data_IF_342369797980
#
_entry.id   IF_342369797980
#
_cell.length_a   1.000
_cell.length_b   1.000
_cell.length_c   1.000
_cell.angle_alpha   90.00
_cell.angle_beta   90.00
_cell.angle_gamma   90.00
#
_symmetry.space_group_name_H-M   'P 1'
#
loop_
_entity.id
_entity.type
_entity.pdbx_description
1 polymer ?
#
# COMPACT_ATOMS: atom_id res chain seq x y z
N UNK A 1 11.13 -10.28 36.61
CA UNK A 1 10.93 -10.56 35.02
C UNK A 1 9.46 -10.20 34.79
N UNK A 2 9.26 -9.23 34.18
CA UNK A 2 7.54 -8.73 34.22
C UNK A 2 7.19 -9.33 32.92
N UNK A 3 6.20 -10.20 32.82
CA UNK A 3 5.80 -10.61 31.53
C UNK A 3 5.65 -9.88 30.60
N UNK A 4 5.74 -9.06 29.87
CA UNK A 4 5.46 -8.39 28.53
C UNK A 4 3.98 -8.85 27.95
N UNK A 5 3.16 -8.61 28.60
CA UNK A 5 1.27 -8.58 27.36
C UNK A 5 2.02 -8.78 26.24
N UNK A 6 1.89 -9.33 25.45
CA UNK A 6 2.04 -9.25 23.96
C UNK A 6 0.48 -8.75 23.22
N UNK A 7 0.67 -7.78 22.22
CA UNK A 7 -0.45 -6.82 21.91
C UNK A 7 -0.51 -7.91 20.81
N UNK A 8 -1.61 -8.91 20.58
CA UNK A 8 -2.24 -9.54 19.36
C UNK A 8 -2.17 -8.44 18.70
N UNK A 9 -2.11 -9.02 17.22
CA UNK A 9 -2.62 -7.91 16.24
C UNK A 9 -4.42 -8.93 15.89
N UNK A 10 -4.74 -7.40 15.42
CA UNK A 10 -6.34 -8.15 15.88
C UNK A 10 -6.80 -9.10 14.51
N UNK A 11 -7.93 -9.85 14.88
CA UNK A 11 -8.53 -11.07 14.13
C UNK A 11 -8.73 -9.95 12.65
N UNK A 12 -10.03 -8.97 13.15
CA UNK A 12 -10.09 -8.09 11.44
C UNK A 12 -8.95 -7.40 10.72
N UNK A 13 -7.85 -7.21 11.65
CA UNK A 13 -6.76 -6.72 10.51
C UNK A 13 -6.27 -8.03 9.90
N UNK A 14 -5.87 -8.93 10.25
CA UNK A 14 -5.32 -10.31 9.75
C UNK A 14 -6.37 -10.84 8.80
N UNK A 15 -8.00 -10.42 8.53
CA UNK A 15 -8.51 -10.70 7.66
C UNK A 15 -8.32 -9.67 6.20
N UNK A 16 -8.51 -8.70 6.53
CA UNK A 16 -8.60 -7.50 5.76
C UNK A 16 -6.91 -7.46 5.24
N UNK A 17 -5.94 -7.70 5.60
CA UNK A 17 -4.80 -7.72 4.94
C UNK A 17 -5.07 -9.22 4.08
N UNK A 18 -5.35 -10.33 4.14
CA UNK A 18 -5.08 -11.50 3.60
C UNK A 18 -6.59 -11.66 2.74
N UNK A 19 -7.45 -10.80 2.90
CA UNK A 19 -8.58 -10.17 1.62
C UNK A 19 -7.59 -9.40 0.88
N UNK A 20 -7.47 -8.71 1.09
CA UNK A 20 -6.78 -7.51 0.05
C UNK A 20 -5.41 -8.44 -0.86
N UNK A 21 -5.11 -8.89 -0.34
CA UNK A 21 -4.06 -9.77 -0.87
C UNK A 21 -4.43 -10.87 -1.80
N UNK A 22 -5.03 -11.77 -1.55
CA UNK A 22 -6.10 -12.28 -2.49
C UNK A 22 -6.57 -11.93 -3.46
N UNK A 23 -7.24 -10.79 -3.02
CA UNK A 23 -8.39 -10.60 -4.22
C UNK A 23 -6.86 -9.83 -5.69
N UNK A 24 -6.28 -8.18 -5.03
CA UNK A 24 -5.08 -7.69 -6.31
C UNK A 24 -4.30 -9.05 -6.31
N UNK A 25 -3.70 -9.83 -5.74
CA UNK A 25 -2.99 -10.84 -6.85
C UNK A 25 -3.95 -12.07 -7.54
N UNK A 26 -4.83 -12.53 -6.94
CA UNK A 26 -5.47 -13.18 -7.87
C UNK A 26 -6.34 -12.11 -9.59
N UNK A 27 -6.55 -11.21 -9.31
CA UNK A 27 -6.44 -10.21 -10.16
C UNK A 27 -5.62 -9.68 -10.93
N UNK A 28 -4.39 -9.98 -10.97
CA UNK A 28 -3.01 -9.60 -11.27
C UNK A 28 -2.46 -11.07 -11.99
N UNK A 29 -2.83 -12.12 -11.31
CA UNK A 29 -2.92 -13.32 -12.02
C UNK A 29 -3.67 -13.69 -13.21
N UNK A 30 -4.82 -12.84 -13.34
CA UNK A 30 -6.16 -13.33 -14.30
C UNK A 30 -5.99 -12.37 -15.50
N UNK A 31 -5.42 -10.87 -15.22
CA UNK A 31 -4.51 -9.68 -16.20
C UNK A 31 -3.41 -10.36 -16.78
N UNK A 32 -2.41 -11.17 -16.71
CA UNK A 32 -1.19 -11.69 -16.93
C UNK A 32 -0.13 -10.75 -16.61
N UNK A 33 -0.68 -9.98 -15.42
CA UNK A 33 0.16 -8.61 -15.10
C UNK A 33 1.76 -9.69 -14.06
N UNK A 34 2.23 -9.88 -14.69
CA UNK A 34 3.54 -10.88 -13.76
C UNK A 34 4.46 -9.49 -13.76
N UNK A 35 4.65 -8.15 -14.19
CA UNK A 35 5.23 -7.29 -12.93
C UNK A 35 4.62 -7.41 -11.86
N UNK A 36 3.34 -6.58 -11.92
CA UNK A 36 2.50 -6.76 -10.59
C UNK A 36 2.46 -8.03 -9.20
N UNK A 37 2.68 -9.16 -10.06
CA UNK A 37 2.73 -10.69 -9.63
C UNK A 37 4.29 -10.13 -8.45
N UNK A 38 5.12 -9.97 -8.89
CA UNK A 38 6.90 -9.35 -8.48
C UNK A 38 6.38 -8.34 -7.25
N UNK A 39 6.18 -7.51 -7.33
CA UNK A 39 5.46 -6.90 -6.53
C UNK A 39 4.44 -7.10 -5.11
N UNK A 40 3.35 -7.69 -5.63
CA UNK A 40 2.75 -8.75 -4.58
C UNK A 40 3.80 -9.87 -3.59
N UNK A 41 4.42 -10.12 -4.30
CA UNK A 41 5.89 -10.72 -3.07
C UNK A 41 6.56 -10.20 -2.50
N UNK A 42 6.93 -9.15 -3.13
CA UNK A 42 7.73 -7.74 -2.18
C UNK A 42 6.37 -7.60 -1.44
N UNK A 43 5.35 -7.11 -1.02
CA UNK A 43 4.54 -7.01 -0.36
C UNK A 43 4.67 -8.12 0.91
N UNK A 44 4.48 -9.18 0.30
CA UNK A 44 4.04 -10.24 1.35
C UNK A 44 5.81 -10.18 2.32
N UNK A 45 7.21 -10.36 1.80
CA UNK A 45 7.85 -9.69 2.57
C UNK A 45 8.09 -8.04 3.64
N UNK A 46 7.17 -7.27 2.76
CA UNK A 46 7.28 -6.26 3.64
C UNK A 46 6.44 -6.41 5.05
N UNK A 47 5.16 -7.24 4.82
CA UNK A 47 4.08 -7.38 5.68
C UNK A 47 4.85 -8.66 6.64
N UNK A 48 5.87 -9.68 6.37
CA UNK A 48 6.35 -10.38 6.92
C UNK A 48 7.51 -9.56 7.97
N UNK A 49 8.22 -8.36 7.43
CA UNK A 49 9.06 -7.72 8.22
C UNK A 49 8.48 -6.73 9.35
N UNK A 50 7.04 -6.17 8.91
CA UNK A 50 6.27 -5.30 10.02
C UNK A 50 5.88 -6.39 11.22
N UNK A 51 5.36 -7.72 10.79
CA UNK A 51 5.31 -8.74 11.61
C UNK A 51 5.85 -8.83 12.70
N UNK A 52 7.70 -8.99 11.96
CA UNK A 52 8.75 -9.23 13.35
C UNK A 52 8.58 -7.96 13.80
N UNK A 53 8.63 -6.88 13.28
CA UNK A 53 8.86 -5.50 13.65
C UNK A 53 8.00 -5.42 15.07
N UNK A 54 6.98 -5.94 15.06
CA UNK A 54 5.65 -5.20 16.12
C UNK A 54 5.87 -6.32 17.21
N UNK A 55 6.39 -7.34 17.15
CA UNK A 55 7.03 -8.32 18.33
C UNK A 55 8.16 -7.50 18.99
N UNK A 56 9.05 -6.89 18.51
CA UNK A 56 10.19 -6.13 19.45
C UNK A 56 9.10 -4.62 19.46
N UNK A 57 8.65 -3.89 18.76
CA UNK A 57 8.32 -2.33 18.87
C UNK A 57 7.13 -2.42 19.63
N UNK A 58 6.25 -3.38 19.28
CA UNK A 58 4.84 -3.11 19.53
C UNK A 58 4.49 -1.84 19.12
N UNK A 59 3.91 -1.88 17.99
CA UNK A 59 3.03 -0.73 17.29
C UNK A 59 1.89 -0.53 17.85
N UNK A 60 1.39 0.68 17.87
CA UNK A 60 0.00 1.06 18.36
C UNK A 60 -1.27 0.22 17.50
N UNK A 61 -2.07 0.35 17.37
CA UNK A 61 -3.35 -0.48 16.49
C UNK A 61 -3.50 0.62 15.38
N UNK A 62 -3.36 1.76 15.57
CA UNK A 62 -3.44 2.44 14.31
C UNK A 62 -2.29 2.79 13.96
N UNK A 63 -0.91 2.54 14.17
CA UNK A 63 -0.02 2.18 13.00
C UNK A 63 -0.13 1.55 12.26
N UNK A 64 -0.19 0.22 12.45
CA UNK A 64 -1.04 -1.01 12.24
C UNK A 64 -1.92 -1.09 11.01
N UNK A 65 -3.09 -0.39 11.52
CA UNK A 65 -3.90 -0.18 10.50
C UNK A 65 -3.59 0.83 9.04
N UNK A 66 -3.06 1.69 9.49
CA UNK A 66 -2.35 2.98 8.37
C UNK A 66 -1.83 1.83 7.23
N UNK A 67 -0.69 1.14 7.98
CA UNK A 67 0.49 0.34 7.02
C UNK A 67 -0.36 -0.68 6.40
N UNK A 68 -1.60 -1.18 6.93
CA UNK A 68 -2.42 -1.88 6.58
C UNK A 68 -3.48 -1.22 5.23
N UNK A 69 -3.71 -0.25 5.22
CA UNK A 69 -4.77 1.07 4.35
C UNK A 69 -3.94 1.10 3.22
N UNK A 70 -2.54 1.33 3.50
CA UNK A 70 -1.50 1.54 2.58
C UNK A 70 -0.99 0.79 1.81
N UNK A 71 -1.15 -0.87 2.22
CA UNK A 71 -0.86 -1.62 0.96
C UNK A 71 -2.21 -1.96 0.42
N UNK A 72 -3.56 -1.83 1.29
CA UNK A 72 -4.58 -1.99 0.47
C UNK A 72 -4.64 -1.03 -0.72
N UNK A 73 -4.35 -0.24 -0.44
CA UNK A 73 -4.47 0.91 -1.28
C UNK A 73 -3.64 1.09 -2.89
N UNK A 74 -2.01 0.96 -2.03
CA UNK A 74 -1.26 0.42 -3.31
C UNK A 74 -1.57 -0.87 -4.18
N UNK A 75 -1.86 -1.85 -3.35
CA UNK A 75 -1.94 -3.05 -4.42
C UNK A 75 -3.28 -3.21 -5.53
N UNK A 76 -4.48 -1.98 -4.47
CA UNK A 76 -5.68 -1.28 -5.51
C UNK A 76 -4.93 -0.73 -6.85
N UNK A 77 -3.65 0.08 -6.68
CA UNK A 77 -3.22 1.09 -7.56
C UNK A 77 -2.65 0.37 -8.98
N UNK A 78 -2.29 -0.87 -8.67
CA UNK A 78 -1.55 -1.65 -9.92
C UNK A 78 -2.63 -2.52 -10.48
N UNK A 79 -3.47 -2.81 -9.69
CA UNK A 79 -4.79 -3.98 -10.23
C UNK A 79 -6.10 -3.74 -10.91
N UNK A 80 -6.46 -2.41 -10.26
CA UNK A 80 -8.00 -2.18 -10.85
C UNK A 80 -7.91 -1.12 -11.64
N UNK A 81 -8.81 -1.76 -12.52
CA UNK A 81 -8.60 -1.39 -14.43
C UNK A 81 -9.67 0.21 -13.93
N UNK A 82 -9.30 1.14 -14.59
CA UNK A 82 -9.94 2.59 -14.71
C UNK A 82 -9.93 2.83 -16.41
N UNK A 83 -11.23 3.86 -16.76
CA UNK A 83 -10.92 4.18 -17.75
C UNK A 83 -9.98 4.43 -18.57
N UNK A 84 -9.52 4.67 -19.61
CA UNK A 84 -8.52 5.50 -20.18
C UNK A 84 -8.92 6.61 -20.06
N UNK A 85 -9.51 7.44 -20.43
CA UNK A 85 -9.91 8.58 -20.34
C UNK A 85 -9.94 9.18 -19.52
N UNK A 86 -9.62 8.68 -17.99
CA UNK A 86 -9.81 9.22 -16.50
C UNK A 86 -8.08 9.47 -16.27
N UNK A 87 -7.00 8.30 -17.08
CA UNK A 87 -5.88 8.31 -16.99
C UNK A 87 -5.21 9.45 -17.56
N UNK A 88 -4.00 10.05 -17.00
CA UNK A 88 -2.67 10.70 -16.89
C UNK A 88 -3.50 11.75 -18.63
N UNK A 89 -4.67 12.17 -18.40
CA UNK A 89 -4.71 13.22 -19.33
C UNK A 89 -4.07 14.68 -19.63
N UNK A 90 -3.06 14.75 -18.99
CA UNK A 90 -2.04 15.86 -18.84
C UNK A 90 -1.57 15.23 -20.04
N UNK A 91 -1.15 13.81 -19.89
CA UNK A 91 -0.07 13.20 -20.98
C UNK A 91 -0.66 13.16 -22.26
N UNK A 92 -1.95 12.66 -22.35
CA UNK A 92 -2.98 12.59 -23.45
C UNK A 92 -2.80 14.45 -23.91
N UNK A 93 -3.23 15.43 -23.12
CA UNK A 93 -3.17 16.58 -23.46
C UNK A 93 -2.32 17.19 -23.89
N UNK A 94 -0.47 17.26 -23.65
CA UNK A 94 0.80 17.44 -23.85
C UNK A 94 1.42 16.53 -25.37
N UNK A 95 0.78 15.84 -25.77
CA UNK A 95 1.76 14.56 -26.58
C UNK A 95 0.54 13.45 -27.09
N UNK A 96 0.03 14.15 -28.13
CA UNK A 96 -1.07 13.23 -28.99
C UNK A 96 -0.97 11.99 -29.21
N UNK A 97 0.29 11.36 -29.16
CA UNK A 97 0.98 10.53 -29.66
C UNK A 97 1.03 9.33 -28.13
N UNK A 98 0.77 9.72 -26.91
CA UNK A 98 1.36 9.15 -25.87
C UNK A 98 0.29 8.25 -25.36
N UNK A 99 0.05 7.03 -25.68
CA UNK A 99 -0.91 6.30 -25.65
C UNK A 99 -0.89 5.88 -24.08
N UNK A 100 -1.83 5.92 -22.87
CA UNK A 100 -2.01 5.26 -21.63
C UNK A 100 -0.73 4.52 -21.25
N UNK A 101 0.22 4.27 -20.97
CA UNK A 101 0.98 3.01 -20.42
C UNK A 101 0.15 1.81 -19.85
N UNK A 102 -0.68 2.34 -18.86
CA UNK A 102 -1.66 1.24 -18.46
C UNK A 102 -2.76 1.53 -17.69
N UNK A 103 -4.07 1.83 -17.86
CA UNK A 103 -5.41 2.13 -17.29
C UNK A 103 -5.49 1.65 -16.66
N UNK A 104 -4.97 1.70 -15.18
CA UNK A 104 -5.11 1.40 -13.40
C UNK A 104 -4.88 2.51 -12.94
N UNK A 105 -5.48 2.14 -11.59
CA UNK A 105 -5.93 3.16 -10.89
C UNK A 105 -4.65 3.86 -10.45
N UNK A 106 -3.88 3.56 -10.17
CA UNK A 106 -2.24 3.80 -10.20
C UNK A 106 -2.19 5.16 -11.06
N UNK A 107 -2.42 5.21 -12.24
CA UNK A 107 -2.25 5.85 -13.39
C UNK A 107 -3.68 6.99 -13.60
N UNK A 108 -4.55 7.05 -12.53
CA UNK A 108 -5.73 8.08 -11.98
C UNK A 108 -5.41 9.79 -11.70
N UNK A 109 -5.86 10.11 -12.90
CA UNK A 109 -5.85 11.91 -13.14
C UNK A 109 -7.40 12.25 -12.85
N UNK A 110 -8.42 12.73 -12.40
CA UNK A 110 -9.18 13.41 -12.16
C UNK A 110 -9.21 14.58 -13.38
N UNK A 111 -8.08 15.28 -12.90
CA UNK A 111 -7.76 16.80 -13.33
C UNK A 111 -6.37 16.94 -13.16
N UNK A 112 -6.03 18.09 -14.55
CA UNK A 112 -4.46 18.13 -14.85
C UNK A 112 -3.58 18.91 -13.58
N UNK A 113 -4.56 19.33 -12.58
CA UNK A 113 -3.95 20.38 -11.99
C UNK A 113 -4.33 19.33 -10.60
N UNK A 114 -4.25 18.04 -10.50
CA UNK A 114 -5.14 17.57 -9.05
C UNK A 114 -3.58 16.67 -9.24
N UNK A 115 -3.34 16.07 -7.89
CA UNK A 115 -2.55 15.23 -7.87
C UNK A 115 -3.14 13.78 -8.38
N UNK A 116 -2.67 13.05 -8.68
CA UNK A 116 -2.46 11.81 -9.33
C UNK A 116 -2.99 10.76 -8.12
N UNK A 117 -3.79 9.67 -8.17
CA UNK A 117 -4.08 9.14 -7.14
C UNK A 117 -2.68 8.28 -6.31
N UNK A 118 -1.57 7.76 -7.59
CA UNK A 118 -0.40 7.50 -6.98
C UNK A 118 0.67 8.34 -6.07
N UNK A 119 -0.02 9.73 -6.08
CA UNK A 119 0.78 10.65 -5.07
C UNK A 119 -0.19 10.74 -3.87
N UNK A 120 -1.47 10.60 -3.85
CA UNK A 120 -2.22 10.65 -2.83
C UNK A 120 -1.73 9.13 -2.00
N UNK A 121 -1.53 8.37 -2.57
CA UNK A 121 -1.13 7.12 -1.77
C UNK A 121 -0.12 7.11 -0.97
N UNK A 122 0.65 7.52 -1.88
CA UNK A 122 2.31 7.88 -1.35
C UNK A 122 2.20 8.46 -0.17
N UNK A 123 1.65 10.07 -0.38
CA UNK A 123 1.49 10.86 0.87
C UNK A 123 1.24 10.05 1.74
N UNK A 124 -0.24 9.39 2.23
CA UNK A 124 -0.72 8.79 2.94
C UNK A 124 0.48 7.66 3.66
N UNK A 125 0.69 7.35 2.39
CA UNK A 125 1.81 5.73 2.83
C UNK A 125 3.40 6.74 3.71
N UNK A 126 3.94 7.50 3.15
CA UNK A 126 4.93 8.56 4.00
C UNK A 126 4.65 9.08 5.71
N UNK A 127 3.33 9.43 5.54
CA UNK A 127 2.89 9.86 6.73
C UNK A 127 2.43 8.81 7.57
N UNK A 128 2.32 7.37 7.28
CA UNK A 128 2.00 6.26 7.91
C UNK A 128 3.12 5.53 8.83
N UNK A 129 4.31 5.10 7.37
CA UNK A 129 5.57 5.31 7.61
C UNK A 129 6.26 6.00 8.63
N UNK A 130 6.19 7.74 8.59
CA UNK A 130 6.39 8.39 9.57
C UNK A 130 6.08 7.97 11.25
N UNK A 131 5.13 7.40 11.43
CA UNK A 131 4.30 7.01 12.67
C UNK A 131 4.90 5.59 12.84
N UNK A 132 4.76 4.55 12.13
CA UNK A 132 5.75 3.61 12.50
C UNK A 132 7.48 3.71 12.72
N UNK A 133 7.90 4.86 11.68
CA UNK A 133 9.50 4.91 12.40
C UNK A 133 9.76 5.75 13.87
N UNK A 134 8.61 6.84 14.24
CA UNK A 134 8.92 7.42 15.33
C UNK A 134 8.36 6.11 16.28
N UNK A 135 7.52 5.20 16.77
CA UNK A 135 7.26 4.10 17.36
C UNK A 135 8.58 3.44 17.62
N UNK A 136 8.93 3.36 16.44
CA UNK A 136 10.83 2.66 16.09
C UNK A 136 11.46 2.85 17.28
N UNK A 137 11.94 4.23 16.55
CA UNK A 137 12.83 5.22 17.44
C UNK A 137 12.69 5.64 18.69
N UNK A 138 11.17 5.71 19.11
CA UNK A 138 10.61 5.93 20.37
C UNK A 138 11.35 4.51 21.58
N UNK A 139 10.75 3.13 20.67
CA UNK A 139 11.47 2.44 21.26
C UNK A 139 12.27 2.13 21.76
N UNK A 140 13.34 2.02 20.56
CA UNK A 140 14.68 2.06 20.45
C UNK A 140 15.59 3.35 21.75
N UNK A 141 15.10 4.27 21.82
CA UNK A 141 15.36 5.19 22.64
C UNK A 141 15.23 5.05 24.21
N UNK A 142 13.94 3.69 24.32
CA UNK A 142 13.53 3.52 25.56
C UNK A 142 14.06 2.54 26.59
N UNK A 143 14.85 1.39 25.40
CA UNK A 143 15.84 0.15 26.06
C UNK A 143 16.67 0.72 26.74
#
# INVERSE_FOLDING_TARGET
>A
MMTRSNRAISTPLIGFVVLYMLIFSGLALRQGNTEFLMYAVVMVVFIAIVLLLHNAIRFSPLAIWLLAIWGFLHMGGGTVPVDPALTDAYRAATDEAARPTSAVLYSLRIHPDLPKYDQLVHAFGFFSATIACYQALRALLRA
#
